data_IF_260097981796
#
_entry.id   IF_260097981796
#
_cell.length_a   1.000
_cell.length_b   1.000
_cell.length_c   1.000
_cell.angle_alpha   90.00
_cell.angle_beta   90.00
_cell.angle_gamma   90.00
#
_symmetry.space_group_name_H-M   'P 1'
#
loop_
_entity.id
_entity.type
_entity.pdbx_description
1 polymer ?
#
# COMPACT_ATOMS: atom_id res chain seq x y z
N UNK A 1 15.58 -10.70 -7.35
CA UNK A 1 16.04 -9.90 -5.66
C UNK A 1 15.15 -8.88 -5.73
N UNK A 2 13.79 -8.91 -4.66
CA UNK A 2 13.22 -7.66 -4.66
C UNK A 2 13.86 -6.71 -4.36
N UNK A 3 12.79 -5.44 -5.48
CA UNK A 3 13.84 -4.22 -4.73
C UNK A 3 13.33 -3.69 -3.74
N UNK A 4 14.45 -2.90 -2.51
CA UNK A 4 13.91 -2.83 -1.20
C UNK A 4 14.04 -1.49 -1.56
N UNK A 5 12.63 -1.01 -1.17
CA UNK A 5 12.10 0.68 -0.94
C UNK A 5 12.66 0.82 0.11
N UNK A 6 12.95 2.24 0.14
CA UNK A 6 13.38 3.03 0.76
C UNK A 6 12.78 4.27 0.92
N UNK A 7 13.09 5.08 2.22
CA UNK A 7 12.10 6.09 2.88
C UNK A 7 13.31 7.18 3.40
N UNK A 8 13.44 8.53 2.67
CA UNK A 8 13.73 9.75 3.24
C UNK A 8 13.80 10.09 4.52
N UNK A 9 14.95 10.49 5.42
CA UNK A 9 14.23 10.87 6.46
C UNK A 9 13.63 11.77 6.66
N UNK A 10 14.12 12.87 6.04
CA UNK A 10 13.44 14.37 5.70
C UNK A 10 11.62 14.21 5.29
N UNK A 11 11.43 12.90 4.50
CA UNK A 11 10.10 13.04 4.43
C UNK A 11 9.40 12.71 5.56
N UNK A 12 9.65 11.87 6.56
CA UNK A 12 9.73 11.58 7.76
C UNK A 12 9.33 12.66 8.89
N UNK A 13 10.34 13.66 8.29
CA UNK A 13 10.42 14.97 9.62
C UNK A 13 9.56 15.51 8.88
N UNK A 14 9.05 16.07 7.70
CA UNK A 14 8.23 16.92 6.91
C UNK A 14 6.62 16.26 7.69
N UNK A 15 6.21 15.06 7.00
CA UNK A 15 4.95 14.59 7.99
C UNK A 15 4.51 14.05 9.21
N UNK A 16 5.21 14.08 10.08
CA UNK A 16 5.28 14.34 11.49
C UNK A 16 5.35 15.58 12.04
N UNK A 17 6.42 16.79 11.20
CA UNK A 17 6.40 17.71 11.85
C UNK A 17 7.31 18.00 12.93
N UNK A 18 8.65 16.99 12.63
CA UNK A 18 9.50 17.01 13.90
C UNK A 18 10.44 17.80 14.00
N UNK A 19 10.68 18.42 15.07
CA UNK A 19 11.81 18.97 15.52
C UNK A 19 13.14 18.36 15.60
N UNK A 20 14.34 19.46 14.91
CA UNK A 20 15.60 18.65 14.44
C UNK A 20 16.49 19.49 15.72
N UNK A 21 16.91 18.52 16.48
CA UNK A 21 17.52 18.57 17.27
C UNK A 21 19.36 18.52 16.47
N UNK A 22 19.54 17.80 15.78
CA UNK A 22 20.79 17.48 15.12
C UNK A 22 19.99 16.63 14.05
N UNK A 23 21.43 17.26 12.56
CA UNK A 23 20.70 16.25 11.18
C UNK A 23 21.91 16.44 10.99
N UNK A 24 23.03 15.27 10.18
CA UNK A 24 24.00 15.56 8.79
C UNK A 24 23.88 15.63 7.89
N UNK A 25 24.61 16.63 6.84
CA UNK A 25 24.70 16.64 5.99
C UNK A 25 24.11 15.79 4.72
N UNK A 26 24.69 14.78 4.87
CA UNK A 26 24.37 13.11 4.02
C UNK A 26 22.72 12.49 4.77
N UNK A 27 21.81 12.27 3.36
CA UNK A 27 20.69 12.11 3.28
C UNK A 27 20.34 10.45 4.04
N UNK A 28 19.62 10.53 5.05
CA UNK A 28 19.89 9.18 5.66
C UNK A 28 18.69 8.01 5.05
N UNK A 29 18.57 7.24 4.92
CA UNK A 29 17.04 6.35 4.22
C UNK A 29 17.23 5.48 5.40
N UNK A 30 15.54 5.24 4.92
CA UNK A 30 15.23 4.39 5.61
C UNK A 30 14.59 3.63 5.15
N UNK A 31 15.01 2.21 6.10
CA UNK A 31 14.42 0.80 5.30
C UNK A 31 13.88 -0.36 5.87
N UNK A 32 13.94 -0.30 7.67
CA UNK A 32 12.86 -0.64 8.37
C UNK A 32 11.52 0.06 8.03
N UNK A 33 10.17 -0.97 8.35
CA UNK A 33 8.79 -0.29 8.67
C UNK A 33 8.85 -0.44 10.50
N UNK A 34 9.63 -1.45 10.89
CA UNK A 34 10.06 -1.50 12.61
C UNK A 34 10.36 -0.37 12.46
N UNK A 35 9.81 -0.26 14.20
CA UNK A 35 10.66 0.85 14.90
C UNK A 35 10.84 0.65 16.86
N UNK A 36 11.85 1.10 17.18
CA UNK A 36 12.21 0.37 18.52
C UNK A 36 12.57 0.97 19.59
N UNK A 37 12.30 0.91 20.89
CA UNK A 37 12.33 1.60 21.80
C UNK A 37 13.51 0.86 22.44
N UNK A 38 14.52 1.61 22.44
CA UNK A 38 16.22 0.90 23.13
C UNK A 38 16.48 0.76 24.71
N UNK A 39 15.12 0.69 25.07
CA UNK A 39 15.79 0.60 26.78
C UNK A 39 16.42 -0.70 27.26
N UNK A 40 16.60 -2.07 26.51
CA UNK A 40 17.33 -3.11 26.62
C UNK A 40 18.57 -2.66 26.16
N UNK A 41 19.02 -2.36 24.80
CA UNK A 41 20.13 -1.25 23.99
C UNK A 41 21.24 -0.50 24.74
N UNK A 42 20.26 0.54 25.67
CA UNK A 42 20.58 1.53 26.67
C UNK A 42 21.31 0.77 27.82
N UNK A 43 20.68 -0.46 28.40
CA UNK A 43 20.91 -0.93 29.46
C UNK A 43 22.37 -1.99 29.42
N UNK A 44 22.78 -2.13 27.73
CA UNK A 44 23.71 -2.79 27.40
C UNK A 44 23.39 -4.15 26.94
N UNK A 45 22.42 -4.33 26.53
CA UNK A 45 22.25 -5.95 25.65
C UNK A 45 21.76 -5.59 24.98
N UNK A 46 22.30 -5.81 23.93
CA UNK A 46 22.13 -5.90 22.52
C UNK A 46 21.78 -7.68 21.20
N UNK A 47 21.83 -8.46 22.40
CA UNK A 47 21.28 -9.92 21.59
C UNK A 47 19.77 -9.71 21.18
N UNK A 48 19.85 -9.61 19.55
CA UNK A 48 18.56 -9.69 18.90
C UNK A 48 18.34 -7.99 18.37
N UNK A 49 19.08 -7.28 18.69
CA UNK A 49 18.75 -6.23 18.46
C UNK A 49 19.02 -5.95 16.70
N UNK A 50 18.45 -5.22 16.43
CA UNK A 50 17.91 -4.95 14.99
C UNK A 50 18.83 -3.14 14.88
N UNK A 51 19.85 -2.58 14.23
CA UNK A 51 20.37 -1.33 14.10
C UNK A 51 19.05 -0.49 13.03
N UNK A 52 18.69 -1.13 12.17
CA UNK A 52 18.23 -0.60 10.82
C UNK A 52 16.89 0.24 11.28
N UNK A 53 16.62 -0.02 12.37
CA UNK A 53 15.37 0.69 13.43
C UNK A 53 15.22 2.21 13.48
N UNK A 54 14.35 3.11 13.37
CA UNK A 54 14.59 4.33 14.48
C UNK A 54 14.29 3.94 15.41
N UNK A 55 14.88 4.52 16.35
CA UNK A 55 15.10 4.50 17.93
C UNK A 55 14.27 5.55 18.74
N UNK A 56 13.12 5.36 19.61
CA UNK A 56 12.40 5.82 20.13
C UNK A 56 12.13 5.87 21.60
N UNK A 57 12.57 6.87 22.16
CA UNK A 57 12.58 7.87 23.48
C UNK A 57 11.92 8.05 23.82
N UNK A 58 11.22 7.85 25.16
CA UNK A 58 9.86 8.02 26.12
C UNK A 58 10.46 8.11 27.29
N UNK A 59 9.55 8.64 28.31
CA UNK A 59 9.51 8.66 29.33
C UNK A 59 10.49 7.92 30.10
N UNK A 60 10.31 6.39 29.99
CA UNK A 60 11.02 5.23 30.93
C UNK A 60 12.68 5.31 30.33
N UNK A 61 12.67 5.61 28.74
CA UNK A 61 14.23 5.48 28.43
C UNK A 61 14.88 6.58 29.01
N UNK A 62 14.19 7.98 28.85
CA UNK A 62 14.52 9.13 29.42
C UNK A 62 14.72 9.27 31.10
N UNK A 63 13.81 8.51 31.92
CA UNK A 63 13.79 8.60 33.61
C UNK A 63 15.29 7.46 33.19
N UNK A 64 16.03 6.78 33.08
CA UNK A 64 17.24 5.65 33.02
C UNK A 64 17.93 6.57 32.45
N UNK A 65 18.01 7.07 31.93
CA UNK A 65 19.32 8.05 31.49
C UNK A 65 19.48 8.97 32.42
N UNK A 66 18.27 9.57 32.74
CA UNK A 66 18.14 11.03 33.86
C UNK A 66 19.33 10.65 34.70
N UNK A 67 18.89 9.20 35.54
CA UNK A 67 19.61 8.73 36.53
C UNK A 67 20.88 8.49 36.71
N UNK A 68 21.42 8.06 35.43
CA UNK A 68 23.01 7.58 35.30
C UNK A 68 24.10 9.20 35.35
N UNK A 69 25.28 8.60 35.39
CA UNK A 69 26.00 9.97 35.90
C UNK A 69 26.39 10.67 34.85
N UNK A 70 27.20 11.11 33.92
CA UNK A 70 27.73 11.46 32.44
C UNK A 70 28.74 10.49 31.75
N UNK A 71 29.39 10.29 32.51
CA UNK A 71 30.49 9.26 31.93
C UNK A 71 29.25 7.60 31.79
N UNK A 72 28.64 7.12 32.30
CA UNK A 72 27.46 6.05 32.29
C UNK A 72 26.87 6.30 30.99
N UNK A 73 26.32 7.18 31.07
CA UNK A 73 25.00 7.96 30.22
C UNK A 73 25.90 7.60 28.87
N UNK A 74 27.70 8.37 28.76
CA UNK A 74 28.52 8.65 27.17
C UNK A 74 28.59 7.46 27.07
N UNK A 75 28.76 6.28 27.78
CA UNK A 75 29.43 4.77 27.55
C UNK A 75 28.14 4.13 26.93
N UNK A 76 26.67 4.39 27.29
CA UNK A 76 25.57 3.52 27.04
C UNK A 76 25.32 4.46 25.59
N UNK A 77 24.97 5.41 25.50
CA UNK A 77 24.49 6.21 24.15
C UNK A 77 25.97 5.92 22.99
N UNK A 78 26.96 6.03 23.32
CA UNK A 78 28.10 5.35 22.37
C UNK A 78 27.84 4.20 22.41
N UNK A 79 27.75 3.03 22.71
CA UNK A 79 27.39 1.79 22.82
C UNK A 79 25.99 1.58 21.54
N UNK A 80 24.92 2.46 21.50
CA UNK A 80 23.85 2.54 20.89
C UNK A 80 24.33 3.20 19.59
N UNK A 81 25.46 4.14 19.66
CA UNK A 81 25.54 4.89 18.52
C UNK A 81 26.56 4.69 17.51
N UNK A 82 27.61 3.18 17.91
CA UNK A 82 28.14 2.58 17.45
C UNK A 82 27.50 1.48 16.21
N UNK A 83 26.39 1.04 16.49
CA UNK A 83 25.93 0.30 15.23
C UNK A 83 24.89 0.95 14.03
N UNK A 84 25.33 2.37 14.46
CA UNK A 84 24.81 3.91 13.53
C UNK A 84 23.20 3.09 13.16
N UNK A 85 22.58 3.91 14.03
CA UNK A 85 21.03 3.61 14.20
C UNK A 85 20.71 4.49 13.14
N UNK A 86 19.54 4.80 12.20
CA UNK A 86 19.20 6.04 11.34
C UNK A 86 18.59 7.02 11.91
N UNK A 87 17.92 6.80 13.37
CA UNK A 87 17.29 7.93 13.82
C UNK A 87 17.30 7.41 15.58
N UNK A 88 17.34 8.63 16.50
CA UNK A 88 17.22 8.89 17.19
C UNK A 88 15.84 9.98 17.73
N UNK A 89 14.67 9.30 17.97
CA UNK A 89 13.62 10.36 18.22
C UNK A 89 12.99 10.49 19.58
N UNK A 90 13.28 11.71 20.09
CA UNK A 90 12.68 11.63 21.10
C UNK A 90 11.36 12.47 21.14
N UNK A 91 10.14 11.39 22.19
CA UNK A 91 8.98 11.86 22.18
C UNK A 91 8.54 12.73 23.25
N UNK A 92 7.13 13.54 23.34
CA UNK A 92 6.49 13.88 24.82
C UNK A 92 7.59 15.23 25.15
N UNK A 93 7.89 16.22 23.87
CA UNK A 93 8.96 17.03 24.19
C UNK A 93 10.22 17.21 25.30
N UNK A 94 10.63 15.63 25.18
CA UNK A 94 11.49 15.53 26.62
C UNK A 94 12.60 16.27 26.23
N UNK A 95 13.27 16.70 27.14
CA UNK A 95 14.70 17.62 27.10
C UNK A 95 15.78 16.43 26.49
N UNK A 96 16.68 16.75 25.67
CA UNK A 96 17.59 16.30 25.23
C UNK A 96 18.89 16.70 26.11
N UNK A 97 19.84 15.55 26.68
CA UNK A 97 21.04 16.18 27.16
C UNK A 97 22.33 16.24 26.45
N UNK A 98 23.14 17.54 26.58
CA UNK A 98 23.99 17.94 25.74
C UNK A 98 24.80 16.94 25.53
N UNK A 99 25.43 15.93 26.20
CA UNK A 99 26.28 15.28 25.51
C UNK A 99 26.09 14.30 24.61
N UNK A 100 24.20 13.91 24.60
CA UNK A 100 23.46 13.16 23.79
C UNK A 100 23.76 13.35 21.81
N UNK A 101 23.73 15.46 21.93
CA UNK A 101 24.13 16.09 21.26
C UNK A 101 25.47 15.27 20.57
N UNK A 102 26.28 16.52 21.40
CA UNK A 102 27.75 15.64 21.14
C UNK A 102 27.86 14.08 20.48
N UNK A 103 27.40 13.55 20.75
CA UNK A 103 27.53 11.79 20.40
C UNK A 103 27.31 11.63 18.82
N UNK A 104 26.13 12.43 19.00
CA UNK A 104 25.14 12.83 17.45
C UNK A 104 25.78 13.41 16.56
N UNK A 105 26.16 13.94 16.74
CA UNK A 105 26.87 15.22 15.92
C UNK A 105 28.58 14.12 15.21
N UNK A 106 29.52 13.37 17.05
CA UNK A 106 30.52 12.79 16.25
C UNK A 106 30.26 10.94 15.69
N UNK A 107 28.94 10.69 15.55
CA UNK A 107 28.55 9.56 15.27
C UNK A 107 27.80 9.49 13.80
N UNK A 108 27.42 11.07 13.54
CA UNK A 108 26.15 11.32 12.33
C UNK A 108 25.27 10.60 12.85
N UNK A 109 24.38 11.23 14.06
CA UNK A 109 22.91 9.93 14.16
C UNK A 109 22.29 11.38 14.22
N UNK A 110 21.44 11.30 13.71
CA UNK A 110 20.04 12.26 13.34
C UNK A 110 19.35 11.99 14.92
N UNK A 111 19.47 13.32 15.56
CA UNK A 111 18.21 13.20 16.64
C UNK A 111 17.09 14.35 16.31
N UNK A 112 16.20 14.16 16.45
CA UNK A 112 14.77 14.46 16.23
C UNK A 112 13.91 14.59 17.71
N UNK A 113 13.11 15.56 17.83
CA UNK A 113 11.89 15.52 18.81
C UNK A 113 10.61 15.70 18.21
N UNK A 114 9.57 15.34 19.06
CA UNK A 114 8.42 15.46 18.80
C UNK A 114 7.61 15.86 19.92
N UNK A 115 6.23 16.39 20.27
CA UNK A 115 5.75 16.70 20.97
C UNK A 115 4.23 15.42 21.31
N UNK A 116 4.46 14.70 20.50
CA UNK A 116 3.54 13.56 20.58
C UNK A 116 4.03 12.45 21.71
N UNK A 117 2.57 12.07 21.99
CA UNK A 117 2.92 10.56 22.94
C UNK A 117 3.99 9.21 22.45
N UNK A 118 4.42 8.68 23.10
CA UNK A 118 5.11 8.37 22.58
C UNK A 118 4.60 6.30 21.64
N UNK A 119 3.44 6.37 22.29
CA UNK A 119 2.66 5.19 21.82
C UNK A 119 1.54 6.04 20.37
N UNK A 120 1.55 6.57 20.96
CA UNK A 120 0.83 8.26 19.15
C UNK A 120 1.14 7.88 18.33
N UNK A 121 2.76 8.11 18.24
CA UNK A 121 3.50 8.41 17.31
C UNK A 121 4.51 6.78 16.84
N UNK A 122 4.56 5.54 17.44
CA UNK A 122 4.58 5.26 17.10
C UNK A 122 4.16 4.50 16.19
N UNK A 123 2.74 3.86 16.29
CA UNK A 123 1.82 3.69 15.89
C UNK A 123 1.51 4.12 14.26
N UNK A 124 1.63 6.02 14.39
CA UNK A 124 1.42 6.49 13.16
C UNK A 124 3.22 6.58 12.36
N UNK A 125 3.83 6.11 13.54
CA UNK A 125 4.95 6.07 11.84
C UNK A 125 4.85 4.51 11.43
N UNK A 126 4.79 3.53 11.91
CA UNK A 126 4.78 2.26 11.95
C UNK A 126 3.64 2.14 10.64
N UNK A 127 2.82 2.91 10.81
CA UNK A 127 1.52 2.93 9.36
C UNK A 127 2.32 3.64 8.43
N UNK A 128 2.99 4.79 8.60
CA UNK A 128 3.42 5.86 7.37
C UNK A 128 4.53 4.79 6.44
N UNK A 129 5.55 4.14 7.95
CA UNK A 129 6.57 3.74 7.13
C UNK A 129 6.28 2.04 6.67
N UNK A 130 5.03 1.50 6.85
CA UNK A 130 4.75 0.36 5.98
C UNK A 130 3.67 0.73 4.79
N UNK A 131 3.64 1.89 4.25
CA UNK A 131 2.59 2.13 3.28
C UNK A 131 3.86 2.67 2.26
N UNK A 132 4.93 3.38 2.92
CA UNK A 132 5.79 4.22 1.97
C UNK A 132 7.16 2.48 1.68
N UNK A 133 7.15 1.65 2.55
CA UNK A 133 8.27 0.74 2.27
C UNK A 133 7.33 -0.39 1.33
N UNK A 134 6.47 -0.44 1.48
CA UNK A 134 5.31 -0.97 0.31
C UNK A 134 5.85 -1.67 -1.00
N UNK A 135 6.10 -3.26 -0.97
CA UNK A 135 6.17 -3.33 -2.28
C UNK A 135 5.27 -3.30 -2.88
N UNK A 136 6.29 -2.87 -4.40
CA UNK A 136 4.98 -2.19 -5.56
C UNK A 136 5.56 -2.69 -6.60
N UNK A 137 4.49 -2.78 -7.91
CA UNK A 137 4.91 -3.21 -8.90
C UNK A 137 4.03 -2.01 -9.86
N UNK A 138 4.01 -1.68 -10.80
CA UNK A 138 3.22 -0.95 -12.03
C UNK A 138 2.73 -1.60 -13.16
N UNK A 139 1.35 -2.15 -12.72
CA UNK A 139 1.30 -2.60 -14.12
C UNK A 139 0.46 -1.98 -15.08
N UNK A 140 0.11 -2.15 -16.93
CA UNK A 140 -0.68 -1.90 -17.73
C UNK A 140 -1.97 -2.37 -17.13
N UNK A 141 -2.87 -1.23 -17.71
CA UNK A 141 -4.08 -1.70 -17.20
C UNK A 141 -5.38 -0.65 -16.41
N UNK A 142 -6.25 -0.39 -16.51
CA UNK A 142 -7.28 0.03 -16.03
C UNK A 142 -7.80 -0.17 -14.19
N UNK A 143 -7.80 0.64 -13.21
CA UNK A 143 -8.62 0.16 -12.07
C UNK A 143 -9.94 1.47 -11.85
N UNK A 144 -10.75 0.97 -11.60
CA UNK A 144 -12.13 1.40 -11.39
C UNK A 144 -12.43 0.78 -9.99
N UNK A 145 -13.13 1.86 -9.40
CA UNK A 145 -14.43 1.74 -8.21
C UNK A 145 -15.68 1.13 -9.13
N UNK A 146 -16.02 -0.05 -8.65
CA UNK A 146 -17.99 -0.45 -9.05
C UNK A 146 -18.33 -0.75 -8.41
N UNK A 147 -19.56 -0.09 -7.59
CA UNK A 147 -19.96 -0.77 -6.48
C UNK A 147 -19.43 -1.09 -5.10
N UNK A 148 -18.21 -0.16 -4.86
CA UNK A 148 -17.63 -0.17 -3.78
C UNK A 148 -16.75 -1.34 -3.88
N UNK A 149 -16.36 -1.72 -5.04
CA UNK A 149 -15.46 -2.99 -5.49
C UNK A 149 -14.15 -2.31 -6.43
N UNK A 150 -13.32 -2.78 -5.88
CA UNK A 150 -11.71 -2.04 -6.99
C UNK A 150 -11.81 -3.62 -7.55
N UNK A 151 -12.04 -2.71 -9.13
CA UNK A 151 -11.35 -3.88 -10.24
C UNK A 151 -10.48 -3.06 -11.27
N UNK A 152 -9.39 -4.01 -11.10
CA UNK A 152 -7.68 -4.06 -11.85
C UNK A 152 -8.26 -5.25 -13.29
N UNK A 153 -8.79 -4.18 -14.17
CA UNK A 153 -9.05 -4.06 -15.88
C UNK A 153 -7.55 -4.76 -16.37
N UNK A 154 -7.14 -6.33 -17.06
CA UNK A 154 -6.05 -6.02 -17.66
C UNK A 154 -6.62 -6.61 -19.12
N UNK A 155 -5.83 -6.69 -20.05
CA UNK A 155 -5.69 -6.96 -21.25
C UNK A 155 -4.83 -6.17 -22.47
N UNK A 156 -4.57 -7.01 -23.94
CA UNK A 156 -4.01 -6.10 -24.77
C UNK A 156 -4.53 -5.11 -25.16
N UNK A 157 -3.24 -3.89 -25.40
CA UNK A 157 -3.85 -2.40 -26.02
C UNK A 157 -5.13 -2.33 -27.21
N UNK A 158 -6.15 -1.61 -26.94
CA UNK A 158 -6.91 -1.66 -27.77
C UNK A 158 -7.56 -3.05 -27.64
N UNK A 159 -8.25 -3.18 -26.87
CA UNK A 159 -9.39 -4.18 -26.72
C UNK A 159 -10.78 -3.81 -25.86
N UNK A 160 -10.24 -2.36 -25.37
CA UNK A 160 -11.59 -1.64 -24.75
C UNK A 160 -12.01 -1.37 -23.61
N UNK A 161 -10.55 -1.56 -22.87
CA UNK A 161 -10.16 -1.02 -21.24
C UNK A 161 -10.79 0.41 -20.71
N UNK A 162 -9.75 1.26 -21.28
CA UNK A 162 -10.43 2.38 -21.51
C UNK A 162 -11.97 3.16 -21.96
N UNK A 163 -12.13 2.56 -22.92
CA UNK A 163 -13.82 2.73 -23.56
C UNK A 163 -15.00 2.25 -22.62
N UNK A 164 -14.54 1.34 -21.91
CA UNK A 164 -15.29 0.43 -20.28
C UNK A 164 -15.20 1.58 -19.21
N UNK A 165 -14.20 1.93 -19.09
CA UNK A 165 -14.19 3.02 -17.99
C UNK A 165 -15.03 4.23 -18.04
N UNK A 166 -14.72 4.62 -19.26
CA UNK A 166 -15.81 5.79 -19.58
C UNK A 166 -17.42 5.62 -19.54
N UNK A 167 -17.58 4.69 -19.80
CA UNK A 167 -19.27 4.46 -19.76
C UNK A 167 -19.33 3.81 -18.38
N UNK A 168 -18.20 3.32 -18.05
CA UNK A 168 -18.70 2.85 -16.56
C UNK A 168 -18.73 4.55 -15.13
N UNK A 169 -18.26 4.65 -15.35
CA UNK A 169 -17.97 6.75 -14.73
C UNK A 169 -19.35 7.26 -15.41
N UNK A 170 -20.14 6.97 -16.69
CA UNK A 170 -21.06 7.48 -16.82
C UNK A 170 -22.34 7.04 -16.72
N UNK A 171 -21.94 5.68 -15.64
CA UNK A 171 -22.74 5.06 -14.86
C UNK A 171 -22.80 5.41 -13.27
N UNK A 172 -21.77 6.35 -12.93
CA UNK A 172 -21.53 6.88 -11.61
C UNK A 172 -20.53 5.93 -10.63
N UNK A 173 -19.43 5.31 -11.45
CA UNK A 173 -18.71 4.50 -11.24
C UNK A 173 -17.21 5.71 -11.03
N UNK A 174 -16.11 5.24 -10.59
CA UNK A 174 -14.99 6.23 -10.31
C UNK A 174 -13.73 5.62 -11.18
N UNK A 175 -13.15 6.12 -11.46
CA UNK A 175 -11.83 5.79 -11.83
C UNK A 175 -10.83 6.24 -11.02
N UNK A 176 -9.86 5.60 -10.70
CA UNK A 176 -8.95 5.44 -10.00
C UNK A 176 -6.94 5.80 -11.12
N UNK A 177 -7.33 4.81 -12.36
CA UNK A 177 -6.01 4.88 -12.43
C UNK A 177 -6.29 4.06 -13.73
N UNK A 178 -5.99 5.02 -15.40
CA UNK A 178 -6.01 4.58 -16.68
C UNK A 178 -4.64 3.95 -17.26
N UNK A 179 -4.33 3.34 -18.44
CA UNK A 179 -3.11 2.93 -18.85
C UNK A 179 -1.97 2.81 -17.81
N UNK A 180 -1.52 2.82 -16.46
CA UNK A 180 -0.53 2.56 -15.82
C UNK A 180 -1.20 2.56 -13.89
N UNK A 181 -1.34 1.20 -13.78
CA UNK A 181 -1.82 1.07 -12.64
C UNK A 181 -0.64 0.78 -11.36
N UNK A 182 0.11 1.64 -10.18
CA UNK A 182 1.08 1.50 -9.27
C UNK A 182 0.38 0.56 -8.38
N UNK A 183 0.10 -0.89 -7.54
CA UNK A 183 0.02 -1.76 -6.69
C UNK A 183 0.68 -1.54 -5.73
N UNK A 184 0.32 -1.52 -4.68
CA UNK A 184 1.13 -1.59 -3.08
C UNK A 184 0.70 -2.85 -3.10
N UNK A 185 1.56 -3.66 -1.89
CA UNK A 185 1.21 -4.69 -0.93
C UNK A 185 1.36 -3.94 0.34
N UNK A 186 -0.11 -3.33 0.89
CA UNK A 186 -0.03 -2.59 2.46
C UNK A 186 -0.38 -3.82 3.36
N UNK A 187 -0.79 -4.71 3.43
CA UNK A 187 -1.00 -5.44 4.34
C UNK A 187 -0.85 -6.36 3.46
N UNK A 188 -0.78 -8.04 4.44
CA UNK A 188 -0.87 -9.40 4.40
C UNK A 188 -1.60 -9.86 3.22
N UNK A 189 -3.33 -8.75 3.49
CA UNK A 189 -4.23 -9.48 2.23
C UNK A 189 -4.53 -8.40 2.07
N UNK A 190 -3.70 -7.20 1.07
CA UNK A 190 -4.79 -5.97 0.93
C UNK A 190 -3.35 -5.52 -0.13
N UNK A 191 -3.68 -5.39 -1.35
CA UNK A 191 -3.17 -4.63 -2.44
C UNK A 191 -4.40 -3.42 -3.07
N UNK A 192 -3.21 -1.94 -2.84
CA UNK A 192 -4.48 -0.59 -3.08
C UNK A 192 -3.47 -0.58 -4.56
N UNK A 193 -4.13 -0.31 -5.16
CA UNK A 193 -3.78 0.61 -6.42
C UNK A 193 -4.13 2.28 -6.42
N UNK A 194 -3.12 3.10 -7.33
CA UNK A 194 -3.28 4.17 -7.50
C UNK A 194 -2.42 4.43 -9.18
N UNK A 195 -3.13 5.51 -9.61
CA UNK A 195 -2.58 6.39 -10.45
C UNK A 195 -0.80 6.76 -10.63
N UNK A 196 -0.19 6.64 -11.56
CA UNK A 196 1.30 7.58 -10.99
C UNK A 196 0.80 9.51 -10.80
N UNK A 197 1.63 9.89 -9.93
CA UNK A 197 1.08 11.38 -9.97
C UNK A 197 0.92 12.14 -11.36
N UNK A 198 1.59 11.84 -12.08
CA UNK A 198 1.42 12.90 -13.63
C UNK A 198 0.76 12.38 -14.60
N UNK A 199 -0.03 11.05 -14.14
CA UNK A 199 -1.19 10.95 -15.06
C UNK A 199 -2.08 10.72 -14.39
N UNK A 200 -2.59 11.03 -13.60
CA UNK A 200 -4.16 10.97 -12.23
C UNK A 200 -4.76 12.22 -12.83
N UNK A 201 -5.98 11.31 -12.91
CA UNK A 201 -7.39 11.28 -13.35
C UNK A 201 -7.45 11.89 -15.07
N UNK A 202 -6.38 11.36 -15.79
CA UNK A 202 -6.32 11.94 -17.12
C UNK A 202 -6.38 9.99 -18.28
N UNK A 203 -7.03 10.00 -18.90
CA UNK A 203 -7.52 8.89 -19.52
C UNK A 203 -7.28 9.13 -20.87
N UNK A 204 -6.76 8.12 -21.95
CA UNK A 204 -7.04 8.01 -23.56
C UNK A 204 -7.41 7.53 -23.86
N UNK A 205 -8.50 7.84 -25.40
CA UNK A 205 -9.34 7.71 -25.89
C UNK A 205 -9.02 7.65 -27.25
N UNK A 206 -9.03 6.56 -27.69
CA UNK A 206 -8.64 6.05 -28.89
C UNK A 206 -9.28 7.38 -30.32
N UNK A 207 -8.77 8.13 -31.13
CA UNK A 207 -9.90 9.26 -32.05
C UNK A 207 -10.11 10.71 -31.27
N UNK A 208 -10.20 10.37 -29.97
CA UNK A 208 -10.36 11.70 -29.03
C UNK A 208 -8.84 12.25 -28.54
N UNK A 209 -7.72 11.31 -27.58
CA UNK A 209 -7.09 12.01 -27.38
C UNK A 209 -6.65 11.85 -26.04
N UNK A 210 -6.14 12.53 -25.54
CA UNK A 210 -5.72 12.50 -23.93
C UNK A 210 -6.84 13.66 -23.05
N UNK A 211 -8.01 12.99 -21.93
CA UNK A 211 -9.24 14.01 -21.39
C UNK A 211 -8.82 13.74 -19.83
N UNK A 212 -9.31 15.30 -19.20
CA UNK A 212 -9.11 14.96 -18.08
C UNK A 212 -10.56 14.83 -16.93
N UNK A 213 -10.56 13.61 -16.90
CA UNK A 213 -11.49 12.87 -16.16
C UNK A 213 -12.33 13.68 -15.12
N UNK A 214 -12.11 14.40 -14.43
CA UNK A 214 -12.10 15.29 -13.20
C UNK A 214 -12.53 16.67 -13.48
N UNK A 215 -12.43 16.99 -14.80
CA UNK A 215 -12.90 18.41 -15.39
C UNK A 215 -14.21 17.65 -16.31
N UNK A 216 -14.33 16.69 -16.90
CA UNK A 216 -15.46 16.45 -17.94
C UNK A 216 -16.46 15.88 -16.69
N UNK A 217 -16.55 15.01 -16.22
CA UNK A 217 -17.36 14.31 -15.24
C UNK A 217 -17.31 14.44 -13.53
N UNK A 218 -16.37 15.89 -13.18
CA UNK A 218 -16.83 16.11 -12.08
C UNK A 218 -15.58 15.38 -11.27
N UNK A 219 -15.73 15.49 -9.30
CA UNK A 219 -14.97 15.60 -8.70
C UNK A 219 -15.38 13.94 -7.93
N UNK A 220 -16.73 13.23 -8.33
CA UNK A 220 -17.29 12.01 -7.74
C UNK A 220 -16.78 11.24 -8.73
N UNK A 221 -16.68 11.35 -10.25
CA UNK A 221 -15.97 10.43 -11.17
C UNK A 221 -14.45 9.76 -10.96
N UNK A 222 -13.78 10.65 -9.86
CA UNK A 222 -12.54 10.04 -9.89
C UNK A 222 -12.29 9.74 -8.02
N UNK A 223 -11.41 9.10 -8.07
CA UNK A 223 -10.61 8.49 -6.81
C UNK A 223 -9.44 8.15 -6.60
N UNK A 224 -8.50 8.32 -5.65
CA UNK A 224 -6.84 8.86 -5.66
C UNK A 224 -6.54 7.34 -5.38
N UNK A 225 -6.98 6.42 -5.23
CA UNK A 225 -6.62 5.19 -4.33
C UNK A 225 -8.12 3.90 -4.17
N UNK A 226 -7.40 3.03 -4.23
CA UNK A 226 -8.54 1.82 -4.58
C UNK A 226 -7.97 0.30 -4.04
N UNK A 227 -8.67 -0.35 -2.75
CA UNK A 227 -8.15 -1.81 -2.61
C UNK A 227 -8.47 -2.63 -4.15
N UNK A 228 -7.48 -3.89 -4.75
CA UNK A 228 -7.86 -4.73 -5.70
C UNK A 228 -8.58 -5.55 -4.74
N UNK A 229 -9.77 -5.78 -5.11
CA UNK A 229 -10.79 -6.55 -4.45
C UNK A 229 -10.65 -8.20 -6.31
N UNK A 230 -10.93 -7.81 -7.42
CA UNK A 230 -11.18 -8.56 -8.31
C UNK A 230 -9.89 -8.11 -9.47
N UNK A 231 -9.40 -9.22 -10.26
CA UNK A 231 -8.82 -8.97 -11.33
C UNK A 231 -9.50 -9.41 -12.41
N UNK A 232 -10.01 -8.74 -13.65
CA UNK A 232 -10.44 -8.86 -14.91
C UNK A 232 -9.55 -9.10 -15.97
N UNK A 233 -9.22 -10.17 -16.54
CA UNK A 233 -8.36 -10.42 -17.77
C UNK A 233 -9.41 -10.65 -19.16
N UNK A 234 -9.35 -9.18 -19.93
CA UNK A 234 -10.09 -9.11 -21.02
C UNK A 234 -9.02 -9.72 -22.21
N UNK A 235 -9.58 -10.41 -22.53
CA UNK A 235 -8.70 -10.98 -23.79
C UNK A 235 -9.50 -10.93 -24.88
N UNK A 236 -9.48 -11.02 -26.42
CA UNK A 236 -9.86 -11.37 -27.71
C UNK A 236 -10.45 -12.82 -28.05
N UNK A 237 -11.73 -12.83 -28.08
CA UNK A 237 -12.52 -14.18 -28.29
C UNK A 237 -11.74 -15.07 -29.42
N UNK A 238 -11.52 -16.13 -29.19
CA UNK A 238 -10.97 -17.19 -29.76
C UNK A 238 -11.89 -18.71 -30.31
N UNK A 239 -12.09 -18.91 -31.71
CA UNK A 239 -12.61 -19.74 -31.82
C UNK A 239 -11.97 -21.16 -31.06
N UNK A 240 -12.59 -21.84 -30.77
CA UNK A 240 -12.86 -22.94 -29.87
C UNK A 240 -11.57 -23.19 -28.86
N UNK A 241 -11.56 -21.83 -28.29
CA UNK A 241 -11.35 -21.72 -26.93
C UNK A 241 -12.76 -22.07 -26.23
N UNK A 242 -12.74 -23.18 -24.66
CA UNK A 242 -13.72 -22.99 -23.98
C UNK A 242 -13.26 -21.82 -23.10
N UNK A 243 -14.34 -21.14 -22.77
CA UNK A 243 -14.72 -20.19 -21.66
C UNK A 243 -15.58 -20.76 -20.87
N UNK A 244 -15.01 -20.66 -18.90
CA UNK A 244 -16.41 -21.32 -18.23
C UNK A 244 -17.44 -20.56 -18.27
N UNK A 245 -18.25 -21.13 -18.17
CA UNK A 245 -19.73 -20.59 -18.38
C UNK A 245 -20.51 -20.82 -17.05
N UNK A 246 -19.76 -21.54 -15.96
CA UNK A 246 -20.91 -21.81 -14.82
C UNK A 246 -20.38 -20.78 -13.61
N UNK A 247 -18.96 -20.57 -13.79
CA UNK A 247 -18.55 -20.08 -12.68
C UNK A 247 -18.08 -20.83 -12.08
N UNK A 248 -17.76 -22.15 -11.94
CA UNK A 248 -17.90 -22.66 -10.69
C UNK A 248 -16.03 -23.33 -10.88
N UNK A 249 -15.26 -22.55 -11.59
CA UNK A 249 -13.76 -22.70 -11.61
C UNK A 249 -13.36 -21.54 -10.64
N UNK A 250 -12.67 -21.76 -9.59
CA UNK A 250 -12.05 -20.02 -8.78
C UNK A 250 -10.47 -19.96 -9.42
N UNK A 251 -10.93 -19.13 -10.01
CA UNK A 251 -9.12 -18.16 -10.76
C UNK A 251 -8.78 -17.51 -9.92
N UNK A 252 -7.41 -17.23 -10.04
CA UNK A 252 -6.98 -16.82 -9.40
C UNK A 252 -5.46 -16.09 -10.14
N UNK A 253 -5.44 -14.10 -9.48
CA UNK A 253 -4.22 -14.06 -10.31
C UNK A 253 -3.28 -13.82 -9.25
N UNK A 254 -2.25 -13.60 -9.39
CA UNK A 254 -1.21 -13.73 -7.79
C UNK A 254 -0.19 -12.59 -8.35
N UNK A 255 -0.70 -11.33 -7.73
CA UNK A 255 0.29 -9.70 -7.78
C UNK A 255 0.96 -9.74 -6.45
N UNK A 256 2.12 -9.46 -5.98
CA UNK A 256 3.43 -9.28 -4.99
C UNK A 256 3.25 -10.56 -4.44
N UNK A 257 2.56 -11.75 -4.47
CA UNK A 257 2.40 -12.79 -3.61
C UNK A 257 1.00 -12.99 -2.72
N UNK A 258 0.09 -12.13 -3.49
CA UNK A 258 -1.62 -12.09 -2.96
C UNK A 258 -2.10 -12.56 -4.11
N UNK A 259 -2.95 -13.75 -4.04
CA UNK A 259 -3.86 -14.28 -5.45
C UNK A 259 -5.33 -13.55 -4.94
N UNK A 260 -5.66 -13.06 -5.66
CA UNK A 260 -6.45 -11.76 -5.89
C UNK A 260 -7.83 -12.83 -6.86
N UNK A 261 -8.84 -12.87 -6.44
CA UNK A 261 -9.83 -13.45 -7.24
C UNK A 261 -9.93 -13.09 -8.84
N UNK A 262 -9.63 -13.93 -9.98
CA UNK A 262 -10.19 -13.32 -11.18
C UNK A 262 -10.91 -13.52 -12.06
N UNK A 263 -11.39 -13.11 -13.18
CA UNK A 263 -12.16 -13.75 -14.35
C UNK A 263 -11.51 -13.51 -15.75
N UNK A 264 -11.55 -14.16 -15.83
CA UNK A 264 -10.98 -14.36 -18.13
C UNK A 264 -12.81 -13.84 -18.27
N UNK A 265 -12.69 -12.59 -19.25
CA UNK A 265 -13.95 -11.89 -20.27
C UNK A 265 -13.32 -12.38 -21.34
N UNK A 266 -14.07 -13.14 -22.41
CA UNK A 266 -13.56 -12.91 -24.11
C UNK A 266 -14.50 -11.24 -24.61
N UNK A 267 -13.89 -10.72 -25.10
CA UNK A 267 -14.21 -9.71 -25.86
C UNK A 267 -14.70 -9.96 -27.39
N UNK A 268 -15.47 -9.43 -27.59
CA UNK A 268 -16.43 -9.60 -28.93
C UNK A 268 -16.95 -8.12 -29.48
N UNK A 269 -17.12 -7.78 -30.94
CA UNK A 269 -17.69 -6.63 -31.29
C UNK A 269 -19.09 -6.54 -30.68
N UNK A 270 -19.65 -5.47 -29.94
CA UNK A 270 -21.15 -5.36 -29.92
C UNK A 270 -21.55 -5.49 -28.53
N UNK A 271 -20.00 -6.25 -27.52
CA UNK A 271 -20.68 -6.53 -26.33
C UNK A 271 -20.42 -5.37 -25.36
N UNK A 272 -21.15 -5.32 -24.00
CA UNK A 272 -21.37 -4.39 -23.14
C UNK A 272 -20.47 -4.55 -21.92
N UNK A 273 -19.15 -3.88 -22.58
CA UNK A 273 -18.10 -4.67 -21.11
C UNK A 273 -18.60 -3.86 -19.87
N UNK A 274 -19.00 -2.70 -19.60
CA UNK A 274 -19.50 -1.76 -18.49
C UNK A 274 -20.63 -3.32 -17.79
N UNK A 275 -21.67 -3.07 -18.02
CA UNK A 275 -22.71 -3.99 -17.68
C UNK A 275 -21.90 -5.46 -17.42
N UNK A 276 -21.45 -5.87 -17.59
CA UNK A 276 -20.46 -7.08 -17.60
C UNK A 276 -19.14 -6.62 -16.17
N UNK A 277 -18.85 -5.88 -16.29
CA UNK A 277 -18.00 -5.70 -15.41
C UNK A 277 -19.07 -5.26 -13.81
N UNK A 278 -19.88 -4.58 -13.74
CA UNK A 278 -20.99 -3.94 -12.88
C UNK A 278 -21.46 -5.52 -12.59
N UNK A 279 -21.88 -6.46 -12.88
CA UNK A 279 -22.07 -7.92 -12.84
C UNK A 279 -21.07 -8.66 -12.44
N UNK A 280 -20.05 -8.66 -12.44
CA UNK A 280 -19.17 -9.31 -12.11
C UNK A 280 -18.49 -8.83 -10.20
N UNK A 281 -18.41 -7.33 -10.09
CA UNK A 281 -18.62 -6.55 -9.44
C UNK A 281 -19.25 -7.52 -8.26
N UNK A 282 -20.65 -7.35 -7.98
CA UNK A 282 -22.01 -7.49 -7.56
C UNK A 282 -21.82 -9.27 -7.36
N UNK A 283 -21.21 -10.35 -8.08
CA UNK A 283 -20.98 -10.98 -7.96
C UNK A 283 -19.80 -11.98 -7.55
N UNK A 284 -18.84 -10.89 -7.67
CA UNK A 284 -17.80 -10.79 -6.31
C UNK A 284 -18.24 -10.48 -4.84
N UNK A 285 -18.78 -9.54 -4.89
CA UNK A 285 -19.44 -9.29 -3.19
C UNK A 285 -20.67 -10.18 -2.65
N UNK A 286 -21.20 -10.61 -3.41
CA UNK A 286 -21.80 -11.92 -3.05
C UNK A 286 -21.19 -13.22 -2.81
N UNK A 287 -20.17 -13.03 -3.46
CA UNK A 287 -19.20 -14.85 -3.03
C UNK A 287 -18.44 -14.06 -1.89
N UNK A 288 -18.10 -12.97 -1.64
CA UNK A 288 -17.04 -12.60 -0.20
C UNK A 288 -18.39 -12.90 1.01
N UNK A 289 -19.50 -12.15 0.45
CA UNK A 289 -20.85 -12.58 1.72
C UNK A 289 -21.08 -14.31 1.99
N UNK A 290 -20.53 -15.26 1.46
CA UNK A 290 -20.57 -16.37 1.15
C UNK A 290 -21.69 -16.82 0.86
N UNK A 291 -22.02 -16.17 -0.67
CA UNK A 291 -22.96 -16.59 -1.54
C UNK A 291 -22.85 -16.87 -2.77
N UNK A 292 -22.66 -18.49 -3.30
CA UNK A 292 -22.41 -18.15 -4.84
C UNK A 292 -23.27 -19.07 -5.60
N UNK A 293 -23.68 -18.49 -6.36
CA UNK A 293 -24.80 -18.99 -7.02
C UNK A 293 -24.81 -19.97 -7.89
N UNK A 294 -23.56 -20.43 -8.72
CA UNK A 294 -23.09 -20.91 -9.55
C UNK A 294 -22.82 -22.95 -8.54
N UNK A 295 -22.37 -22.82 -7.06
CA UNK A 295 -22.74 -23.95 -6.03
C UNK A 295 -24.07 -24.08 -6.39
N UNK A 296 -25.18 -23.15 -5.71
CA UNK A 296 -26.25 -23.64 -5.14
C UNK A 296 -26.76 -23.75 -6.30
N UNK A 297 -26.83 -23.60 -7.68
CA UNK A 297 -27.60 -23.63 -8.93
C UNK A 297 -27.09 -25.53 -9.06
N UNK A 298 -25.57 -26.17 -9.40
CA UNK A 298 -25.26 -27.26 -9.34
C UNK A 298 -26.05 -28.17 -7.84
N UNK A 299 -26.10 -27.79 -6.55
CA UNK A 299 -26.37 -28.20 -5.38
C UNK A 299 -28.37 -28.66 -6.11
N UNK A 300 -28.84 -27.82 -6.44
CA UNK A 300 -30.14 -28.28 -6.69
C UNK A 300 -30.34 -29.12 -8.30
N UNK A 301 -29.17 -28.49 -9.07
CA UNK A 301 -29.22 -29.70 -9.75
C UNK A 301 -29.27 -31.11 -9.62
N UNK A 302 -27.98 -30.90 -8.42
CA UNK A 302 -28.08 -32.58 -8.55
C UNK A 302 -28.69 -33.25 -7.27
N UNK A 303 -29.93 -32.43 -6.79
CA UNK A 303 -30.68 -33.09 -5.63
C UNK A 303 -31.98 -33.17 -6.50
N UNK A 304 -32.27 -32.67 -7.84
CA UNK A 304 -33.20 -33.33 -8.66
C UNK A 304 -33.07 -34.38 -9.54
N UNK A 305 -31.87 -34.77 -10.19
CA UNK A 305 -30.85 -36.01 -10.61
C UNK A 305 -31.36 -36.98 -9.71
N UNK A 306 -31.13 -36.74 -8.05
CA UNK A 306 -31.76 -38.04 -7.33
C UNK A 306 -32.61 -38.29 -6.76
N UNK A 307 -34.10 -37.58 -7.48
CA UNK A 307 -35.47 -37.95 -7.24
C UNK A 307 -35.79 -38.23 -8.26
N UNK A 308 -34.79 -38.07 -9.24
CA UNK A 308 -35.08 -39.21 -10.91
C UNK A 308 -35.12 -40.86 -10.78
#
# INVERSE_FOLDING_TARGET
MQEKYTVKLTKIMNEFNLETLYLPEEEVLIESADVNRPGLPISGFFEYYDPKRIQIIGKAEYTYLKNLSIEERNEKMTSLFEHKVPALIFTRDIPVHPEILTLAEKYKVPVLRTSLMTSEFMSALIAYLNNELAPRITRHGVLVEVYGEGILILGESGIGKSEAAVELMKRGHRLIADDAVEIKKVSAKALVGSSPEIIRHFIEIRGIGVIDVQKIFGMGAVKNTEKIDLVILLEAWQKGKQYDRLGLVDEYTNILGLDIPSLTIPVRPGRNLAIIFEVAAMNNRQRKMGYNAAEELNKRLMEQIHRD
#
